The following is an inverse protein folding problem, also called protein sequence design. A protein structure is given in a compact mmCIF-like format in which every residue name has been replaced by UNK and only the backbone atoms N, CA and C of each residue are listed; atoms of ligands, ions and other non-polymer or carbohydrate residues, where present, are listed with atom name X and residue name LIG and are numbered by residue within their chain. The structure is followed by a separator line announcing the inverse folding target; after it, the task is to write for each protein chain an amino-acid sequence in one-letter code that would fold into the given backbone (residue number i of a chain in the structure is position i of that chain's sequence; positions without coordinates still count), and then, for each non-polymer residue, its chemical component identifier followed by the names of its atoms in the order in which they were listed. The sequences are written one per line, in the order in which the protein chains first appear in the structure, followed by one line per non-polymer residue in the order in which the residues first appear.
data_IF_477767007417
#
_entry.id   IF_477767007417
#
_cell.length_a   1.000
_cell.length_b   1.000
_cell.length_c   1.000
_cell.angle_alpha   90.00
_cell.angle_beta   90.00
_cell.angle_gamma   90.00
#
_symmetry.space_group_name_H-M   'P 1'
#
loop_
_entity.id
_entity.type
_entity.pdbx_description
1 polymer ?
#
# COMPACT_ATOMS: atom_id res chain seq x y z
N UNK A 1 2.29 24.93 -49.06
CA UNK A 1 1.12 23.73 -48.02
C UNK A 1 0.83 22.53 -48.48
N UNK A 2 0.97 21.22 -47.98
CA UNK A 2 0.95 19.70 -48.40
C UNK A 2 -0.50 20.11 -47.42
N UNK A 3 -1.09 19.33 -48.07
CA UNK A 3 -2.89 19.13 -47.37
C UNK A 3 -2.54 18.07 -46.22
N UNK A 4 -3.16 18.17 -45.27
CA UNK A 4 -3.36 17.01 -44.25
C UNK A 4 -3.30 15.74 -44.38
N UNK A 5 -4.53 15.97 -45.17
CA UNK A 5 -4.48 14.53 -46.07
C UNK A 5 -3.70 13.91 -47.00
N UNK A 6 -3.05 14.63 -47.61
CA UNK A 6 -1.87 14.06 -48.74
C UNK A 6 -0.73 13.75 -48.25
N UNK A 7 -0.40 14.46 -46.95
CA UNK A 7 0.83 14.41 -45.57
C UNK A 7 0.48 12.66 -45.10
N UNK A 8 -0.92 12.62 -44.57
CA UNK A 8 -1.16 11.22 -44.00
C UNK A 8 -0.61 9.89 -44.86
N UNK A 9 -1.39 9.89 -46.28
CA UNK A 9 -1.85 9.47 -46.99
C UNK A 9 0.45 8.82 -47.24
N UNK A 10 1.17 10.25 -47.47
CA UNK A 10 2.61 9.79 -47.52
C UNK A 10 2.86 9.28 -46.53
N UNK A 11 2.80 9.46 -45.42
CA UNK A 11 3.23 8.24 -44.19
C UNK A 11 2.77 6.99 -44.24
N UNK A 12 1.58 6.71 -43.85
CA UNK A 12 1.44 5.55 -44.54
C UNK A 12 1.61 4.50 -45.68
N UNK A 13 1.88 5.41 -47.13
CA UNK A 13 2.59 4.82 -48.16
C UNK A 13 4.04 4.24 -47.57
N UNK A 14 4.37 4.96 -46.84
CA UNK A 14 6.26 4.95 -46.33
C UNK A 14 5.69 3.68 -45.52
N UNK A 15 5.30 3.63 -44.63
CA UNK A 15 4.86 2.34 -43.30
C UNK A 15 4.87 1.19 -44.09
N UNK A 16 3.58 1.50 -45.12
CA UNK A 16 3.10 0.06 -46.05
C UNK A 16 4.47 -0.72 -46.83
N UNK A 17 5.72 0.48 -47.21
CA UNK A 17 6.56 0.00 -48.04
C UNK A 17 7.42 -0.94 -47.12
N UNK A 18 7.93 -0.02 -45.71
CA UNK A 18 8.79 -0.68 -44.76
C UNK A 18 8.03 -1.90 -44.46
N UNK A 19 6.57 -1.97 -44.21
CA UNK A 19 6.35 -3.30 -43.73
C UNK A 19 5.95 -4.63 -45.25
N UNK A 20 6.05 -4.15 -46.17
CA UNK A 20 6.17 -5.13 -47.19
C UNK A 20 7.83 -5.39 -47.29
N UNK A 21 8.78 -4.66 -46.98
CA UNK A 21 10.11 -5.84 -46.99
C UNK A 21 10.11 -6.41 -45.81
N UNK A 22 9.30 -6.57 -44.99
CA UNK A 22 9.74 -7.42 -43.18
C UNK A 22 9.97 -8.96 -43.63
N UNK A 23 9.23 -9.22 -44.49
CA UNK A 23 9.21 -11.02 -45.31
C UNK A 23 10.47 -11.25 -45.78
N UNK A 24 11.46 -10.34 -46.23
CA UNK A 24 12.74 -10.18 -46.88
C UNK A 24 13.72 -10.21 -45.85
N UNK A 25 13.56 -9.92 -44.87
CA UNK A 25 14.72 -9.99 -43.63
C UNK A 25 14.03 -10.81 -42.45
N UNK A 26 13.28 -11.88 -42.29
CA UNK A 26 12.22 -11.87 -41.42
C UNK A 26 13.44 -12.37 -40.11
N UNK A 27 14.79 -13.15 -40.36
CA UNK A 27 15.08 -13.22 -39.02
C UNK A 27 15.43 -11.82 -37.76
N UNK A 28 16.42 -11.55 -38.89
CA UNK A 28 17.15 -9.68 -38.22
C UNK A 28 15.19 -8.90 -37.88
N UNK A 29 13.89 -8.98 -37.83
CA UNK A 29 13.33 -8.40 -38.03
C UNK A 29 12.44 -9.27 -36.50
N UNK A 30 12.45 -10.60 -36.83
CA UNK A 30 11.64 -11.54 -35.69
C UNK A 30 12.92 -10.68 -34.36
N UNK A 31 14.54 -11.40 -34.76
CA UNK A 31 15.29 -10.50 -33.28
C UNK A 31 14.85 -9.70 -32.79
N UNK A 32 14.91 -8.77 -33.56
CA UNK A 32 14.36 -6.83 -33.09
C UNK A 32 12.74 -6.86 -32.48
N UNK A 33 11.47 -7.33 -33.43
CA UNK A 33 10.52 -7.81 -32.09
C UNK A 33 10.57 -8.48 -30.84
N UNK A 34 11.23 -9.28 -30.82
CA UNK A 34 11.60 -10.47 -29.58
C UNK A 34 12.17 -9.16 -28.56
N UNK A 35 12.95 -8.73 -28.95
CA UNK A 35 13.97 -8.04 -28.12
C UNK A 35 13.31 -6.82 -27.31
N UNK A 36 12.33 -6.17 -28.22
CA UNK A 36 11.29 -4.89 -27.68
C UNK A 36 9.95 -5.62 -26.99
N UNK A 37 9.47 -6.81 -27.81
CA UNK A 37 8.14 -7.14 -26.56
C UNK A 37 9.12 -7.78 -25.73
N UNK A 38 10.66 -8.50 -25.16
CA UNK A 38 10.80 -8.66 -24.01
C UNK A 38 11.13 -7.71 -22.89
N UNK A 39 11.59 -6.40 -23.61
CA UNK A 39 11.89 -5.19 -23.14
C UNK A 39 10.29 -4.71 -22.42
N UNK A 40 9.62 -4.46 -23.18
CA UNK A 40 7.86 -4.40 -22.58
C UNK A 40 7.46 -4.98 -21.88
N UNK A 41 7.48 -6.56 -21.90
CA UNK A 41 7.44 -7.35 -20.93
C UNK A 41 7.33 -7.28 -19.74
N UNK A 42 8.88 -7.25 -19.57
CA UNK A 42 9.59 -7.02 -18.05
C UNK A 42 9.27 -5.70 -17.59
N UNK A 43 9.39 -4.01 -18.12
CA UNK A 43 8.67 -3.20 -18.13
C UNK A 43 6.85 -3.01 -17.62
N UNK A 44 6.38 -3.53 -18.53
CA UNK A 44 4.68 -3.70 -17.38
C UNK A 44 4.79 -4.75 -16.54
N UNK A 45 5.67 -6.04 -16.14
CA UNK A 45 5.53 -6.65 -15.26
C UNK A 45 5.93 -5.60 -13.87
N UNK A 46 6.94 -5.28 -13.98
CA UNK A 46 7.90 -4.37 -13.16
C UNK A 46 6.72 -3.14 -12.20
N UNK A 47 5.59 -2.47 -13.17
CA UNK A 47 5.05 -1.58 -13.08
C UNK A 47 3.83 -2.32 -12.08
N UNK A 48 3.37 -3.11 -13.37
CA UNK A 48 1.96 -3.67 -12.46
C UNK A 48 2.18 -3.95 -11.05
N UNK A 49 3.17 -5.15 -10.77
CA UNK A 49 3.61 -4.96 -9.29
C UNK A 49 3.75 -3.80 -8.45
N UNK A 50 4.35 -2.49 -9.01
CA UNK A 50 4.06 -1.42 -7.95
C UNK A 50 2.83 -0.85 -7.95
N UNK A 51 2.31 -0.73 -8.85
CA UNK A 51 0.69 -0.42 -8.79
C UNK A 51 -0.39 -1.24 -7.99
N UNK A 52 0.07 -2.52 -8.27
CA UNK A 52 -0.50 -3.77 -7.82
C UNK A 52 -0.02 -3.30 -5.63
N UNK A 53 1.43 -3.36 -5.31
CA UNK A 53 1.37 -2.81 -4.03
C UNK A 53 0.79 -1.35 -3.61
N UNK A 54 0.93 -0.42 -4.23
CA UNK A 54 0.62 1.34 -4.17
C UNK A 54 -1.18 0.88 -3.68
N UNK A 55 -1.71 0.21 -4.54
CA UNK A 55 -3.26 -0.02 -4.29
C UNK A 55 -3.91 -0.67 -3.45
N UNK A 56 -2.58 -2.08 -2.92
CA UNK A 56 -3.43 -2.36 -1.75
C UNK A 56 -2.97 -1.86 -0.21
N UNK A 57 -1.63 -1.16 -0.35
CA UNK A 57 -1.72 0.43 0.77
C UNK A 57 -2.73 1.31 0.96
N UNK A 58 -3.08 1.51 -0.39
CA UNK A 58 -3.49 2.72 -0.53
C UNK A 58 -5.26 2.36 0.16
N UNK A 59 -5.41 1.30 -0.06
CA UNK A 59 -7.32 0.51 0.28
C UNK A 59 -7.47 0.25 1.57
N UNK A 60 -5.70 -0.19 1.88
CA UNK A 60 -6.07 -0.35 3.39
C UNK A 60 -5.91 0.73 4.56
N UNK A 61 -5.38 1.82 4.28
CA UNK A 61 -5.61 2.96 5.14
C UNK A 61 -6.83 3.58 5.09
N UNK A 62 -6.70 4.04 6.18
CA UNK A 62 -8.34 5.08 6.31
C UNK A 62 -8.32 6.54 6.04
N UNK A 63 -9.51 6.84 5.34
CA UNK A 63 -9.09 8.25 4.56
C UNK A 63 -9.13 9.44 5.57
N UNK A 64 -9.18 9.10 6.49
CA UNK A 64 -9.46 10.04 7.87
C UNK A 64 -8.68 9.70 8.94
N UNK A 65 -7.91 8.61 9.16
CA UNK A 65 -6.51 7.66 10.30
C UNK A 65 -5.30 8.77 9.91
N UNK A 66 -5.04 8.60 10.66
CA UNK A 66 -3.59 9.31 11.01
C UNK A 66 -2.77 8.19 12.22
N UNK A 67 -1.68 7.51 11.73
CA UNK A 67 -0.57 7.09 12.83
C UNK A 67 1.11 8.03 12.96
N UNK A 68 0.35 8.41 14.08
CA UNK A 68 1.63 9.10 14.91
C UNK A 68 2.54 8.62 15.44
N UNK A 69 4.07 8.54 14.88
CA UNK A 69 5.19 8.08 15.40
C UNK A 69 6.04 9.30 15.90
N UNK A 70 7.12 8.75 16.81
CA UNK A 70 8.41 9.25 17.70
C UNK A 70 9.12 9.95 16.50
N UNK A 71 9.59 10.90 16.54
CA UNK A 71 10.97 11.53 15.30
C UNK A 71 11.69 10.41 15.27
N UNK A 72 12.45 9.89 13.98
CA UNK A 72 13.30 8.77 13.91
C UNK A 72 12.45 7.70 13.91
N UNK A 73 11.31 7.22 13.80
CA UNK A 73 11.26 6.17 14.04
C UNK A 73 10.65 5.61 12.76
N UNK A 74 10.89 4.28 11.95
CA UNK A 74 11.09 4.24 10.93
C UNK A 74 9.63 2.74 10.96
N UNK A 75 9.36 2.43 11.82
CA UNK A 75 7.99 1.61 12.54
C UNK A 75 7.56 1.65 13.78
N UNK A 76 5.93 1.73 14.08
CA UNK A 76 5.53 1.45 14.96
C UNK A 76 6.20 0.63 16.35
N UNK A 77 6.86 -0.34 15.96
CA UNK A 77 7.57 -0.89 17.05
C UNK A 77 8.73 -0.34 17.39
N UNK A 78 9.35 0.85 16.80
CA UNK A 78 10.30 1.41 17.09
C UNK A 78 10.08 3.04 17.68
N UNK A 79 8.40 3.19 17.87
CA UNK A 79 8.22 4.34 17.86
C UNK A 79 7.65 4.30 19.52
N UNK A 80 8.37 4.98 20.76
CA UNK A 80 7.93 5.11 21.80
C UNK A 80 7.64 6.38 22.26
N UNK A 81 6.34 6.80 22.40
CA UNK A 81 5.60 8.05 22.81
C UNK A 81 5.36 7.89 24.30
N UNK A 82 5.67 8.97 25.21
CA UNK A 82 5.46 8.76 26.69
C UNK A 82 3.83 9.29 26.56
N UNK A 83 2.92 9.05 27.99
CA UNK A 83 1.77 9.78 27.97
C UNK A 83 1.38 11.09 28.07
N UNK A 84 2.35 11.61 27.84
CA UNK A 84 2.11 13.22 28.21
C UNK A 84 1.69 13.97 26.55
N UNK A 85 3.19 13.13 26.03
CA UNK A 85 3.28 13.28 24.50
C UNK A 85 1.99 13.09 23.48
N UNK A 86 1.32 11.70 24.08
CA UNK A 86 0.19 10.86 23.40
C UNK A 86 -1.14 12.38 23.91
N UNK A 87 -1.12 12.42 25.10
CA UNK A 87 -2.07 13.58 25.70
C UNK A 87 -2.39 15.20 24.09
N UNK A 88 -0.88 15.65 24.36
CA UNK A 88 -1.00 16.58 23.40
C UNK A 88 -1.19 16.16 21.93
N UNK A 89 -0.96 14.87 21.08
CA UNK A 89 -1.26 14.57 20.18
C UNK A 89 -3.15 14.51 19.88
N UNK A 90 -3.96 14.12 20.84
CA UNK A 90 -4.88 13.54 21.11
C UNK A 90 -5.78 15.39 21.21
N UNK A 91 -5.29 16.02 21.90
CA UNK A 91 -5.42 17.38 22.00
C UNK A 91 -5.34 18.39 20.85
N UNK A 92 -4.30 18.10 20.17
CA UNK A 92 -4.20 18.71 18.45
C UNK A 92 -5.53 18.96 18.22
N UNK A 93 -5.38 20.46 16.80
CA UNK A 93 -6.64 20.88 16.24
C UNK A 93 -7.08 19.91 15.08
N UNK A 94 -8.00 18.99 15.00
CA UNK A 94 -7.92 18.36 13.39
C UNK A 94 -8.53 17.28 13.94
N UNK A 95 -8.12 16.62 15.45
CA UNK A 95 -8.57 15.23 15.42
C UNK A 95 -10.12 15.24 15.75
N UNK A 96 -10.61 14.15 15.41
CA UNK A 96 -11.74 14.33 15.76
C UNK A 96 -12.44 13.91 17.38
N UNK A 97 -13.96 13.82 17.43
CA UNK A 97 -13.95 13.93 19.42
C UNK A 97 -15.23 13.30 18.59
N UNK A 98 -15.59 11.51 19.62
CA UNK A 98 -15.97 10.97 19.98
C UNK A 98 -17.07 11.43 21.64
N UNK A 99 -18.06 10.74 21.87
CA UNK A 99 -18.74 10.89 23.44
C UNK A 99 -17.74 10.55 24.26
N UNK A 100 -16.90 10.47 24.05
CA UNK A 100 -15.27 10.10 25.93
C UNK A 100 -14.32 11.12 25.48
N UNK A 101 -14.09 11.41 24.37
CA UNK A 101 -12.73 12.47 24.43
C UNK A 101 -12.37 12.24 22.87
N UNK A 102 -11.31 12.97 22.59
CA UNK A 102 -10.80 12.79 20.98
C UNK A 102 -10.19 11.37 20.36
N UNK A 103 -10.75 11.13 19.52
CA UNK A 103 -10.27 9.87 19.04
C UNK A 103 -9.44 9.60 18.60
N UNK A 104 -8.21 9.10 19.47
CA UNK A 104 -6.99 8.95 19.36
C UNK A 104 -6.97 7.45 20.34
N UNK A 105 -6.23 6.67 20.49
CA UNK A 105 -5.58 5.43 20.67
C UNK A 105 -3.97 6.08 21.11
N UNK A 106 -3.61 5.58 21.92
CA UNK A 106 -1.90 5.30 22.27
C UNK A 106 -1.66 3.86 22.44
N UNK A 107 -1.38 3.24 21.39
CA UNK A 107 -0.94 2.06 20.37
C UNK A 107 0.28 2.03 21.06
N UNK A 108 0.40 0.39 21.79
CA UNK A 108 1.45 -0.36 22.30
C UNK A 108 2.08 -1.39 21.21
N UNK A 109 2.77 -1.38 20.27
CA UNK A 109 3.20 -2.23 19.37
C UNK A 109 4.70 -3.34 19.75
N UNK A 110 4.38 -4.72 20.12
CA UNK A 110 5.40 -5.16 20.74
C UNK A 110 4.99 -6.97 20.48
N UNK A 111 6.82 -7.39 20.07
CA UNK A 111 6.36 -8.87 19.73
C UNK A 111 6.58 -9.62 21.20
N UNK A 112 6.02 -10.65 21.90
CA UNK A 112 5.50 -11.87 22.14
C UNK A 112 5.92 -12.58 22.10
N UNK A 113 6.60 -14.05 22.91
CA UNK A 113 6.96 -15.40 22.76
C UNK A 113 5.29 -16.16 23.33
N UNK A 114 4.44 -16.52 22.66
CA UNK A 114 3.60 -17.32 23.22
C UNK A 114 3.77 -18.71 22.42
N UNK A 115 3.32 -20.07 23.65
CA UNK A 115 3.78 -21.44 23.49
C UNK A 115 2.66 -21.67 22.48
N UNK A 116 3.11 -22.23 21.28
CA UNK A 116 1.70 -22.59 20.11
C UNK A 116 0.76 -23.98 20.99
N UNK A 117 -0.17 -23.81 20.74
CA UNK A 117 -0.88 -24.98 21.13
C UNK A 117 -1.00 -26.25 20.88
N UNK A 118 -0.19 -26.40 19.47
CA UNK A 118 -0.11 -27.67 19.01
C UNK A 118 1.27 -28.39 19.45
N UNK A 119 2.21 -27.51 19.65
CA UNK A 119 3.79 -28.48 19.56
C UNK A 119 4.35 -27.85 21.07
N UNK A 120 3.32 -26.92 22.15
CA UNK A 120 4.07 -26.33 23.08
C UNK A 120 5.48 -25.88 23.30
N UNK A 121 5.64 -25.45 21.67
CA UNK A 121 7.14 -24.65 21.32
C UNK A 121 7.01 -23.44 21.53
N UNK A 122 7.65 -22.01 21.34
CA UNK A 122 7.43 -20.71 21.64
C UNK A 122 7.14 -20.46 20.15
N UNK A 123 6.14 -19.14 19.95
CA UNK A 123 6.04 -18.83 18.67
C UNK A 123 5.83 -17.16 18.87
N UNK A 124 6.23 -16.52 18.12
CA UNK A 124 6.55 -15.15 17.82
C UNK A 124 5.23 -14.70 17.68
N UNK A 125 4.34 -13.79 18.00
CA UNK A 125 3.15 -13.51 17.51
C UNK A 125 3.28 -11.56 17.87
N UNK A 126 2.90 -10.90 17.34
CA UNK A 126 2.45 -9.60 17.42
C UNK A 126 0.89 -9.49 18.86
N UNK A 127 1.68 -8.52 19.59
CA UNK A 127 1.02 -8.08 20.74
C UNK A 127 0.73 -6.66 20.65
N UNK A 128 -0.57 -6.11 20.62
CA UNK A 128 -1.08 -4.88 20.26
C UNK A 128 -1.98 -4.33 21.75
N UNK A 129 -1.59 -3.72 22.42
CA UNK A 129 -2.10 -2.85 23.40
C UNK A 129 -2.66 -1.45 23.03
N UNK A 130 -4.03 -1.25 22.71
CA UNK A 130 -5.14 -0.34 22.95
C UNK A 130 -5.58 0.56 23.53
N UNK A 131 -6.61 1.25 23.14
CA UNK A 131 -7.06 2.09 24.36
C UNK A 131 -8.70 1.77 23.91
N UNK A 132 -9.56 2.24 24.72
CA UNK A 132 -11.30 2.36 24.29
C UNK A 132 -11.35 2.55 22.85
N UNK A 133 -10.95 4.20 23.09
CA UNK A 133 -11.09 4.85 21.47
C UNK A 133 -10.97 4.15 20.38
N UNK A 134 -9.61 3.05 20.45
CA UNK A 134 -9.21 2.32 19.59
C UNK A 134 -10.33 1.51 18.55
N UNK A 135 -11.41 0.71 19.07
CA UNK A 135 -12.37 0.47 18.35
C UNK A 135 -13.35 1.65 17.58
N UNK A 136 -13.28 2.72 17.59
CA UNK A 136 -13.50 3.64 17.56
C UNK A 136 -12.59 4.12 16.00
N UNK A 137 -11.85 4.48 16.37
CA UNK A 137 -10.37 4.68 15.52
C UNK A 137 -10.03 3.96 14.33
N UNK A 138 -9.94 2.68 14.83
CA UNK A 138 -10.03 1.39 13.70
C UNK A 138 -11.29 1.04 12.96
N UNK A 139 -12.04 1.96 11.94
CA UNK A 139 -13.20 2.01 11.42
C UNK A 139 -13.47 0.60 11.19
N UNK A 140 -12.84 -0.16 10.30
CA UNK A 140 -12.74 -1.50 9.74
C UNK A 140 -12.40 -3.15 10.38
N UNK A 141 -12.70 -2.37 11.74
CA UNK A 141 -12.10 -3.92 12.99
C UNK A 141 -13.72 -4.27 12.98
N UNK A 142 -13.40 -5.61 12.64
CA UNK A 142 -14.94 -6.14 12.88
C UNK A 142 -14.77 -7.55 14.09
N UNK A 143 -15.57 -7.72 15.00
CA UNK A 143 -15.77 -8.70 16.31
C UNK A 143 -16.28 -9.87 15.51
N UNK A 144 -15.76 -11.12 14.83
CA UNK A 144 -16.73 -11.81 14.34
C UNK A 144 -16.92 -12.75 15.71
N UNK A 145 -16.41 -13.01 16.45
CA UNK A 145 -16.75 -14.06 17.68
C UNK A 145 -16.30 -13.39 19.18
N UNK A 146 -16.80 -13.62 19.77
CA UNK A 146 -16.71 -12.99 21.41
C UNK A 146 -16.61 -11.92 21.47
N UNK A 147 -16.53 -11.01 22.27
CA UNK A 147 -16.70 -9.33 22.89
C UNK A 147 -15.74 -8.56 23.02
N UNK A 148 -15.90 -7.28 22.45
CA UNK A 148 -14.33 -6.51 22.90
C UNK A 148 -14.30 -6.21 24.23
N UNK A 149 -12.94 -6.16 24.62
CA UNK A 149 -12.42 -6.15 25.89
C UNK A 149 -13.50 -5.42 26.93
N UNK A 150 -13.62 -4.78 28.25
CA UNK A 150 -14.76 -4.08 28.90
C UNK A 150 -13.61 -3.74 30.15
N UNK A 151 -13.09 -2.47 30.00
CA UNK A 151 -12.22 -2.05 31.10
C UNK A 151 -13.01 -1.71 32.46
N UNK A 152 -12.07 -2.65 33.64
CA UNK A 152 -12.54 -1.71 34.92
C UNK A 152 -13.57 -3.02 35.99
N UNK A 153 -13.98 -4.05 34.51
CA UNK A 153 -15.33 -5.32 35.25
C UNK A 153 -14.16 -6.16 36.24
#
# INVERSE_FOLDING_TARGET
MVSPGKWLAQVAAVAKYSVMTIPQRLGASASAAFGIAGVVAVMVGVLSIAQGIERTMSRSAAPDGAVVLRDGAGSEMMSGLGREETVIVGDTRGIARGSAGPLSSAELFVIIDLPKRSTGTDANVPLRGVEEAAFEVRDKLEVIQGRPFEWGR
#
